data_IF_845256881964
#
_entry.id   IF_845256881964
#
_cell.length_a   1.000
_cell.length_b   1.000
_cell.length_c   1.000
_cell.angle_alpha   90.00
_cell.angle_beta   90.00
_cell.angle_gamma   90.00
#
_symmetry.space_group_name_H-M   'P 1'
#
loop_
_entity.id
_entity.type
_entity.pdbx_description
1 polymer ?
#
# COMPACT_ATOMS: atom_id res chain seq x y z
N UNK A 1 -5.26 6.57 -22.74
CA UNK A 1 -4.64 5.05 -22.14
C UNK A 1 -3.57 6.36 -21.27
N UNK A 2 -3.71 5.82 -20.06
CA UNK A 2 -2.49 5.65 -19.59
C UNK A 2 -1.40 5.14 -18.86
N UNK A 3 -0.87 5.25 -17.99
CA UNK A 3 0.05 4.44 -17.34
C UNK A 3 -1.37 4.42 -15.64
N UNK A 4 -0.93 3.06 -15.13
CA UNK A 4 -1.43 2.39 -14.31
C UNK A 4 -0.11 1.92 -12.97
N UNK A 5 -0.34 2.66 -12.04
CA UNK A 5 1.01 2.73 -11.18
C UNK A 5 0.40 1.74 -9.69
N UNK A 6 1.11 0.73 -9.24
CA UNK A 6 0.17 0.52 -7.99
C UNK A 6 1.69 0.69 -6.59
N UNK A 7 1.15 1.21 -5.67
CA UNK A 7 2.15 1.62 -4.58
C UNK A 7 1.58 0.55 -3.37
N UNK A 8 2.54 0.27 -2.66
CA UNK A 8 2.60 -0.83 -1.39
C UNK A 8 2.76 -0.20 -0.52
N UNK A 9 2.35 -0.20 0.72
CA UNK A 9 2.79 0.53 2.19
C UNK A 9 1.64 -0.19 2.96
N UNK A 10 2.09 -1.15 3.40
CA UNK A 10 1.71 -2.60 4.31
C UNK A 10 1.26 -2.04 6.10
N UNK A 11 2.46 -0.95 6.69
CA UNK A 11 2.15 -0.63 7.88
C UNK A 11 1.36 0.46 8.49
N UNK A 12 1.32 0.45 9.64
CA UNK A 12 0.43 2.14 9.71
C UNK A 12 -0.84 2.01 9.54
N UNK A 13 -0.91 3.36 10.13
CA UNK A 13 -2.51 3.89 9.56
C UNK A 13 -2.80 4.99 8.14
N UNK A 14 -3.20 4.49 7.11
CA UNK A 14 -3.19 5.13 6.05
C UNK A 14 -4.47 5.06 5.63
N UNK A 15 -4.78 6.80 5.13
CA UNK A 15 -6.25 7.25 4.89
C UNK A 15 -6.35 8.19 3.98
N UNK A 16 -6.74 8.64 3.43
CA UNK A 16 -7.21 9.69 2.77
C UNK A 16 -6.86 11.12 2.61
N UNK A 17 -7.34 11.42 4.02
CA UNK A 17 -7.21 12.70 4.39
C UNK A 17 -7.01 12.44 6.33
N UNK A 18 -6.16 13.69 6.92
CA UNK A 18 -6.18 13.93 8.38
C UNK A 18 -5.63 12.73 8.88
N UNK A 19 -4.48 12.57 8.42
CA UNK A 19 -3.46 11.22 8.80
C UNK A 19 -3.50 11.53 10.02
N UNK A 20 -3.22 10.34 10.97
CA UNK A 20 -2.87 10.43 12.60
C UNK A 20 -1.51 10.26 12.92
N UNK A 21 -0.43 11.25 12.31
CA UNK A 21 0.86 11.21 11.95
C UNK A 21 0.94 11.04 13.38
N UNK A 22 2.47 10.32 13.92
CA UNK A 22 2.65 9.98 15.65
C UNK A 22 1.87 9.38 16.58
N UNK A 23 0.38 8.82 15.89
CA UNK A 23 -0.60 8.37 16.94
C UNK A 23 0.60 6.97 17.40
N UNK A 24 1.09 6.44 16.48
CA UNK A 24 2.02 5.18 16.67
C UNK A 24 3.39 4.93 15.82
N UNK A 25 4.43 4.27 16.38
CA UNK A 25 5.56 4.32 15.65
C UNK A 25 5.50 3.99 14.07
N UNK A 26 4.77 3.51 13.53
CA UNK A 26 4.57 3.27 12.24
C UNK A 26 3.72 3.85 11.49
N UNK A 27 2.90 4.54 12.17
CA UNK A 27 2.08 5.84 11.62
C UNK A 27 2.78 7.62 11.70
N UNK A 28 3.89 7.39 10.63
CA UNK A 28 4.70 8.48 10.90
C UNK A 28 5.03 9.64 9.40
N UNK A 29 6.46 9.56 9.59
CA UNK A 29 6.33 10.21 7.88
C UNK A 29 6.18 9.65 6.56
N UNK A 30 6.31 8.23 6.96
CA UNK A 30 6.26 7.56 5.85
C UNK A 30 4.97 7.85 5.43
N UNK A 31 3.98 7.54 5.96
CA UNK A 31 2.60 7.99 5.76
C UNK A 31 2.56 8.89 4.85
N UNK A 32 2.71 10.01 5.59
CA UNK A 32 2.47 11.09 4.73
C UNK A 32 2.80 11.27 3.55
N UNK A 33 4.39 10.99 3.77
CA UNK A 33 5.31 10.83 1.78
C UNK A 33 4.13 10.14 1.19
N UNK A 34 4.30 8.86 1.69
CA UNK A 34 3.09 7.65 0.77
C UNK A 34 2.25 8.67 -0.28
N UNK A 35 1.09 8.92 0.86
CA UNK A 35 0.07 9.80 0.43
C UNK A 35 0.42 11.00 -0.56
N UNK A 36 1.18 11.78 0.15
CA UNK A 36 1.39 12.94 -0.93
C UNK A 36 2.00 12.77 -2.49
N UNK A 37 2.62 11.68 -2.35
CA UNK A 37 3.35 10.70 -3.71
C UNK A 37 2.42 10.27 -4.58
N UNK A 38 1.05 10.07 -3.89
CA UNK A 38 0.50 9.40 -4.78
C UNK A 38 -0.56 10.30 -5.46
N UNK A 39 -0.90 11.21 -4.11
CA UNK A 39 -1.96 12.53 -4.90
C UNK A 39 -0.93 13.22 -5.87
N UNK A 40 0.23 13.46 -5.77
CA UNK A 40 1.39 14.19 -6.88
C UNK A 40 0.90 13.23 -8.13
N UNK A 41 1.52 12.07 -8.08
CA UNK A 41 1.39 11.15 -9.45
C UNK A 41 -0.36 11.07 -10.09
N UNK A 42 -1.77 10.71 -9.50
CA UNK A 42 -2.39 10.94 -10.01
C UNK A 42 -3.00 12.54 -10.78
N UNK A 43 -2.40 13.35 -10.37
CA UNK A 43 -2.35 14.58 -11.26
C UNK A 43 -1.18 15.22 -12.23
N UNK A 44 -0.64 13.83 -12.45
CA UNK A 44 0.45 13.78 -13.52
C UNK A 44 -0.35 13.90 -14.84
N UNK A 45 -0.24 14.37 -15.97
CA UNK A 45 -1.08 14.28 -17.07
C UNK A 45 -0.59 12.36 -17.99
N UNK A 46 0.25 12.07 -18.02
CA UNK A 46 0.30 10.73 -18.37
C UNK A 46 0.14 9.71 -16.93
N UNK A 47 -0.46 9.78 -16.19
CA UNK A 47 -1.05 8.68 -15.68
C UNK A 47 -2.58 8.52 -15.08
N UNK A 48 -2.98 7.46 -15.47
CA UNK A 48 -4.43 7.15 -15.79
C UNK A 48 -4.91 6.44 -14.23
N UNK A 49 -4.02 6.01 -13.16
CA UNK A 49 -4.52 5.22 -12.60
C UNK A 49 -3.42 5.38 -11.31
N UNK A 50 -3.42 5.42 -9.92
CA UNK A 50 -2.51 4.95 -8.67
C UNK A 50 -3.52 4.49 -8.06
N UNK A 51 -2.69 3.07 -7.44
CA UNK A 51 -3.34 2.39 -6.49
C UNK A 51 -2.34 2.38 -5.09
N UNK A 52 -3.04 2.67 -4.29
CA UNK A 52 -2.43 2.62 -2.59
C UNK A 52 -2.75 1.39 -2.03
N UNK A 53 -2.09 0.36 -2.01
CA UNK A 53 -2.24 -1.10 -1.39
C UNK A 53 -2.25 -0.78 -0.16
N UNK A 54 -2.76 -1.22 0.67
CA UNK A 54 -2.49 -1.41 2.36
C UNK A 54 -3.43 -2.12 2.83
N UNK A 55 -3.34 -2.38 4.32
CA UNK A 55 -3.70 -3.95 5.17
C UNK A 55 -5.12 -2.88 5.35
N UNK A 56 -6.40 -3.72 5.62
CA UNK A 56 -7.55 -4.09 6.25
C UNK A 56 -7.33 -4.18 7.62
N UNK A 57 -8.10 -2.99 8.70
CA UNK A 57 -7.87 -3.11 9.57
C UNK A 57 -8.94 -3.23 10.02
N UNK A 58 -10.07 -4.15 11.01
CA UNK A 58 -11.07 -4.32 11.57
C UNK A 58 -10.86 -3.84 13.07
N UNK A 59 -10.90 -3.05 13.92
CA UNK A 59 -10.35 -3.33 15.23
C UNK A 59 -11.17 -2.16 16.32
N UNK A 60 -12.19 -2.44 17.08
CA UNK A 60 -12.34 -0.99 17.96
C UNK A 60 -11.56 -0.61 18.20
N UNK A 61 -10.28 -0.40 18.60
CA UNK A 61 -9.12 0.57 19.04
C UNK A 61 -8.41 1.57 17.57
N UNK A 62 -9.22 1.79 16.41
CA UNK A 62 -8.70 2.34 15.38
C UNK A 62 -10.19 2.64 14.92
N UNK A 63 -10.00 3.65 13.94
CA UNK A 63 -11.28 4.32 13.21
C UNK A 63 -11.90 3.04 11.94
N UNK A 64 -13.21 3.18 12.28
CA UNK A 64 -14.08 2.33 11.24
C UNK A 64 -13.09 2.48 9.71
N UNK A 65 -13.25 3.18 9.59
CA UNK A 65 -12.67 4.17 8.11
C UNK A 65 -11.19 2.74 7.48
N UNK A 66 -10.51 2.18 8.16
CA UNK A 66 -9.52 1.56 8.01
C UNK A 66 -10.27 -0.08 8.03
N UNK A 67 -11.41 -0.12 8.00
CA UNK A 67 -11.69 -1.69 7.31
C UNK A 67 -12.53 -1.64 6.32
N UNK A 68 -12.50 0.07 5.02
CA UNK A 68 -13.33 -0.22 3.97
C UNK A 68 -12.14 -0.45 2.83
N UNK A 69 -12.55 -1.31 2.34
CA UNK A 69 -11.97 -2.08 1.46
C UNK A 69 -11.81 -1.37 -0.03
N UNK A 70 -12.20 0.31 -0.08
CA UNK A 70 -11.65 1.23 -0.68
C UNK A 70 -12.61 2.46 -0.54
N UNK A 71 -11.39 3.26 -0.85
CA UNK A 71 -11.36 4.64 -0.52
C UNK A 71 -10.82 5.56 -2.05
N UNK A 72 -11.78 6.26 -1.89
CA UNK A 72 -10.95 7.19 -3.26
C UNK A 72 -10.44 8.09 -2.27
N UNK A 73 -9.00 8.94 -3.38
CA UNK A 73 -8.17 10.18 -2.50
C UNK A 73 -8.59 11.02 -3.39
N UNK A 74 -8.93 10.94 -4.58
CA UNK A 74 -9.19 11.74 -5.69
C UNK A 74 -9.77 11.33 -6.89
N UNK A 75 -9.89 12.20 -7.83
CA UNK A 75 -9.44 11.56 -9.34
C UNK A 75 -8.57 10.61 -9.38
N UNK A 76 -8.45 9.30 -10.25
CA UNK A 76 -7.17 9.01 -10.63
C UNK A 76 -6.52 8.24 -9.52
N UNK A 77 -6.98 8.41 -8.09
CA UNK A 77 -6.30 7.77 -6.95
C UNK A 77 -7.46 6.68 -6.11
N UNK A 78 -6.50 6.09 -5.59
CA UNK A 78 -7.46 5.26 -4.68
C UNK A 78 -6.69 4.59 -3.67
N UNK A 79 -7.18 3.94 -2.08
CA UNK A 79 -6.98 3.34 -1.55
C UNK A 79 -7.27 2.26 -1.50
N UNK A 80 -6.57 0.54 -1.80
CA UNK A 80 -7.14 -0.76 -1.46
C UNK A 80 -6.65 -1.19 -0.54
N UNK A 81 -7.61 -1.46 0.31
CA UNK A 81 -7.08 -2.52 1.61
C UNK A 81 -7.79 -3.87 1.39
N UNK A 82 -6.43 -4.99 1.77
CA UNK A 82 -6.95 -5.78 1.21
C UNK A 82 -6.87 -6.90 2.88
N UNK A 83 -7.09 -7.82 3.04
CA UNK A 83 -7.11 -8.46 4.72
C UNK A 83 -5.90 -9.36 4.75
N UNK A 84 -5.45 -9.44 5.37
CA UNK A 84 -4.16 -10.39 5.42
C UNK A 84 -3.80 -10.58 7.34
N UNK A 85 -4.03 -11.96 7.49
CA UNK A 85 -3.32 -11.88 8.97
C UNK A 85 -4.72 -11.61 9.69
N UNK A 86 -4.34 -11.41 11.12
CA UNK A 86 -5.80 -11.10 12.17
C UNK A 86 -6.28 -9.81 11.82
N UNK A 87 -7.29 -9.31 12.05
CA UNK A 87 -8.13 -8.30 11.91
C UNK A 87 -7.86 -6.89 12.36
N UNK A 88 -7.14 -7.37 13.71
CA UNK A 88 -6.57 -6.40 14.51
C UNK A 88 -5.30 -5.29 14.17
N UNK A 89 -5.74 -4.06 14.43
CA UNK A 89 -4.52 -3.33 14.13
C UNK A 89 -2.96 -4.01 14.96
N UNK A 90 -1.69 -4.34 13.99
CA UNK A 90 -0.75 -4.83 14.35
C UNK A 90 0.79 -3.80 14.19
N UNK A 91 1.54 -3.95 14.92
CA UNK A 91 2.50 -2.96 14.48
C UNK A 91 3.50 -3.77 13.39
N UNK A 92 4.33 -3.11 12.71
CA UNK A 92 5.04 -3.63 11.13
C UNK A 92 5.85 -5.12 11.52
N UNK A 93 6.49 -4.96 12.76
CA UNK A 93 7.41 -6.39 12.85
C UNK A 93 5.89 -7.40 13.12
N UNK A 94 5.04 -7.75 13.22
CA UNK A 94 4.58 -8.68 13.35
C UNK A 94 3.57 -9.04 11.99
N UNK A 95 4.20 -8.37 10.63
CA UNK A 95 3.16 -8.59 9.37
C UNK A 95 3.92 -9.17 8.90
N UNK A 96 5.11 -9.80 9.12
CA UNK A 96 5.56 -10.45 8.17
C UNK A 96 5.18 -12.39 7.76
N UNK A 97 4.85 -12.73 9.24
CA UNK A 97 3.81 -14.36 8.61
C UNK A 97 2.88 -14.26 7.72
N UNK A 98 2.18 -13.06 7.58
CA UNK A 98 0.95 -12.96 6.92
C UNK A 98 1.21 -12.42 5.76
N UNK A 99 2.23 -12.29 4.79
CA UNK A 99 2.49 -11.66 3.91
C UNK A 99 2.65 -12.63 2.50
N UNK A 100 2.31 -13.86 2.54
CA UNK A 100 2.38 -14.28 1.54
C UNK A 100 0.79 -14.86 1.13
N UNK A 101 -0.11 -14.81 2.12
CA UNK A 101 -1.45 -14.44 1.90
C UNK A 101 -1.92 -13.28 1.40
N UNK A 102 -1.36 -12.25 1.70
CA UNK A 102 -1.44 -10.73 0.85
C UNK A 102 -0.40 -11.34 -0.44
N UNK A 103 0.40 -11.39 -0.92
CA UNK A 103 0.93 -12.24 -2.13
C UNK A 103 -0.28 -12.39 -3.13
N UNK A 104 -0.56 -13.91 -2.41
CA UNK A 104 -1.27 -14.50 -3.53
C UNK A 104 -3.10 -13.69 -3.65
N UNK A 105 -3.15 -13.58 -2.61
CA UNK A 105 -4.56 -12.07 -2.86
C UNK A 105 -4.28 -11.11 -4.15
N UNK A 106 -3.18 -10.07 -3.75
CA UNK A 106 -2.66 -9.50 -4.37
C UNK A 106 -2.34 -9.80 -6.25
N UNK A 107 -1.88 -11.08 -6.40
CA UNK A 107 -1.54 -11.28 -7.59
C UNK A 107 -2.95 -11.96 -8.65
N UNK A 108 -3.54 -12.76 -7.78
CA UNK A 108 -5.00 -13.22 -8.04
C UNK A 108 -5.58 -11.70 -8.79
N UNK A 109 -5.57 -10.53 -8.15
CA UNK A 109 -6.00 -9.00 -8.14
C UNK A 109 -5.90 -8.67 -9.84
N UNK A 110 -4.48 -8.57 -9.15
CA UNK A 110 -3.88 -7.30 -10.39
C UNK A 110 -3.44 -8.42 -12.01
N UNK A 111 -3.40 -9.93 -11.62
CA UNK A 111 -3.08 -10.40 -12.87
C UNK A 111 -4.18 -10.14 -14.17
N UNK A 112 -5.70 -9.50 -13.44
CA UNK A 112 -6.52 -9.56 -14.67
C UNK A 112 -6.12 -8.22 -15.64
N UNK A 113 -6.20 -8.06 -16.70
CA UNK A 113 -5.90 -7.37 -17.53
C UNK A 113 -6.31 -5.80 -16.84
N UNK A 114 -7.31 -5.75 -16.61
CA UNK A 114 -7.84 -4.23 -16.68
C UNK A 114 -7.19 -3.74 -15.34
N UNK A 115 -6.50 -4.57 -14.43
CA UNK A 115 -6.00 -4.28 -12.99
C UNK A 115 -5.34 -4.01 -13.62
N UNK A 116 -4.05 -4.85 -14.00
CA UNK A 116 -2.41 -5.29 -14.29
C UNK A 116 -1.62 -3.36 -14.06
N UNK A 117 -0.64 -3.15 -13.17
CA UNK A 117 0.14 -2.34 -13.48
C UNK A 117 0.73 -2.07 -14.63
N UNK A 118 1.10 -1.10 -14.97
CA UNK A 118 2.54 -0.54 -15.30
C UNK A 118 3.98 -1.10 -14.63
N UNK A 119 3.87 -0.30 -13.53
CA UNK A 119 4.84 -0.89 -12.70
C UNK A 119 4.12 -0.77 -10.93
N UNK A 120 5.09 -1.71 -9.87
CA UNK A 120 5.09 -1.53 -8.58
C UNK A 120 5.77 -0.30 -7.97
N UNK A 121 5.51 0.06 -6.97
CA UNK A 121 6.44 0.66 -6.07
C UNK A 121 5.71 0.47 -4.76
N UNK A 122 6.96 -0.08 -4.27
CA UNK A 122 7.25 -0.85 -2.86
C UNK A 122 7.88 0.14 -1.77
N UNK A 123 7.44 0.71 -0.35
CA UNK A 123 7.73 1.60 0.30
C UNK A 123 7.62 0.40 1.87
N UNK A 124 9.49 0.72 2.23
CA UNK A 124 9.41 -0.06 3.29
C UNK A 124 10.00 -1.84 3.43
N UNK A 125 10.77 -2.77 4.09
CA UNK A 125 11.15 -3.60 3.92
C UNK A 125 9.99 -4.78 3.34
N UNK A 126 9.07 -4.61 4.11
CA UNK A 126 7.55 -5.45 4.19
C UNK A 126 6.63 -5.37 3.06
N UNK A 127 7.02 -4.26 2.51
CA UNK A 127 6.39 -3.97 0.90
C UNK A 127 7.14 -4.34 0.15
N UNK A 128 8.53 -4.24 0.00
CA UNK A 128 9.53 -4.61 -0.48
C UNK A 128 9.36 -6.29 -0.56
N UNK A 129 9.02 -6.56 -0.04
CA UNK A 129 9.23 -8.40 -0.32
C UNK A 129 7.99 -9.04 -0.61
N UNK A 130 6.71 -8.38 -0.37
CA UNK A 130 5.71 -8.19 -1.34
C UNK A 130 5.67 -8.32 -3.28
N UNK A 131 6.48 -6.59 -2.92
CA UNK A 131 6.65 -6.43 -4.14
C UNK A 131 7.51 -6.98 -5.50
N UNK A 132 8.87 -7.37 -4.80
CA UNK A 132 9.64 -8.38 -5.84
C UNK A 132 8.81 -10.27 -5.98
N UNK A 133 8.09 -10.26 -5.06
CA UNK A 133 7.09 -11.28 -5.51
C UNK A 133 6.02 -11.28 -6.49
N UNK A 134 5.50 -10.24 -6.66
CA UNK A 134 3.94 -9.57 -7.41
C UNK A 134 5.26 -8.88 -8.82
N UNK A 135 6.09 -8.40 -8.26
CA UNK A 135 6.58 -8.46 -9.64
C UNK A 135 6.92 -9.50 -10.44
N UNK A 136 7.64 -10.22 -9.88
CA UNK A 136 7.91 -11.84 -10.65
C UNK A 136 6.52 -12.38 -11.29
N UNK A 137 5.62 -12.14 -10.39
CA UNK A 137 4.16 -12.90 -10.68
C UNK A 137 3.82 -11.97 -11.66
N UNK A 138 3.88 -11.06 -12.03
CA UNK A 138 3.02 -9.76 -12.63
C UNK A 138 3.76 -9.18 -14.21
N UNK A 139 5.54 -10.08 -13.77
CA UNK A 139 5.80 -9.57 -15.00
C UNK A 139 6.47 -8.03 -15.30
N UNK A 140 6.41 -7.46 -14.06
CA UNK A 140 6.14 -5.83 -14.62
C UNK A 140 7.18 -5.12 -13.52
N UNK A 141 8.24 -3.83 -13.57
CA UNK A 141 9.05 -3.45 -12.85
C UNK A 141 8.34 -3.06 -11.59
N UNK A 142 9.56 -3.06 -10.63
CA UNK A 142 9.29 -2.48 -8.95
C UNK A 142 10.40 -1.56 -8.58
N UNK A 143 10.10 -0.82 -8.60
CA UNK A 143 10.32 0.61 -8.17
C UNK A 143 10.75 0.16 -6.41
N UNK A 144 11.56 0.47 -5.33
CA UNK A 144 11.25 0.19 -4.31
C UNK A 144 12.14 1.28 -3.91
N UNK A 145 11.61 1.73 -1.95
CA UNK A 145 11.61 2.88 -1.31
C UNK A 145 12.22 2.73 -0.01
N UNK A 146 13.37 2.60 0.64
CA UNK A 146 13.42 2.05 1.91
C UNK A 146 13.38 2.94 2.93
N UNK A 147 12.95 3.63 2.67
CA UNK A 147 12.50 5.01 4.00
C UNK A 147 13.44 4.55 5.35
N UNK A 148 13.70 3.30 4.92
CA UNK A 148 14.74 3.02 6.64
C UNK A 148 15.31 2.06 6.04
N UNK A 149 17.04 2.03 6.82
CA UNK A 149 17.84 0.50 5.83
C UNK A 149 17.28 -0.50 6.98
N UNK A 150 16.64 -0.49 7.45
CA UNK A 150 15.76 -1.59 9.16
C UNK A 150 17.23 -1.68 9.73
N UNK A 151 18.55 -0.64 9.58
CA UNK A 151 18.92 -0.67 10.94
C UNK A 151 18.74 0.00 12.63
N UNK A 152 19.03 -0.52 13.50
CA UNK A 152 19.08 0.74 14.61
C UNK A 152 19.40 1.77 13.93
N UNK A 153 18.43 2.14 15.25
CA UNK A 153 17.99 4.26 14.98
C UNK A 153 18.38 4.63 16.47
#
# INVERSE_FOLDING_TARGET
MGLKILHLHLHGLIRSKDLELGRDPDTGGQTQYVLELVKSLANTSEVEQVDLVTRLIKDKRVNDQYSKEREYIELGARILRFEFGPQKYLRKELLWPFLEELINKLSEFYEKPENKPDWIHAHYADAGYVGVRLSRNLKVPLVFTAHSLGREK
#
